data_IF_230594136421
#
_entry.id   IF_230594136421
#
_cell.length_a   1.000
_cell.length_b   1.000
_cell.length_c   1.000
_cell.angle_alpha   90.00
_cell.angle_beta   90.00
_cell.angle_gamma   90.00
#
_symmetry.space_group_name_H-M   'P 1'
#
loop_
_entity.id
_entity.type
_entity.pdbx_description
1 polymer ?
#
# COMPACT_ATOMS: atom_id res chain seq x y z
N UNK A 1 -25.82 46.64 -4.44
CA UNK A 1 -24.56 46.29 -3.78
C UNK A 1 -24.68 45.00 -4.04
N UNK A 2 -23.22 43.81 -5.02
CA UNK A 2 -23.41 42.92 -5.09
C UNK A 2 -22.29 42.17 -4.80
N UNK A 3 -21.82 41.80 -3.79
CA UNK A 3 -21.14 40.85 -3.58
C UNK A 3 -20.66 39.81 -4.52
N UNK A 4 -19.53 39.80 -5.14
CA UNK A 4 -19.07 39.38 -5.69
C UNK A 4 -17.66 38.23 -4.76
N UNK A 5 -18.48 37.45 -4.23
CA UNK A 5 -17.57 35.94 -3.26
C UNK A 5 -16.81 35.26 -4.55
N UNK A 6 -15.77 35.39 -4.60
CA UNK A 6 -14.83 34.96 -5.56
C UNK A 6 -14.49 33.58 -4.55
N UNK A 7 -15.01 32.87 -5.22
CA UNK A 7 -14.11 30.89 -4.66
C UNK A 7 -13.17 31.04 -5.37
N UNK A 8 -12.00 31.13 -4.57
CA UNK A 8 -10.70 30.47 -5.29
C UNK A 8 -10.57 29.19 -4.85
N UNK A 9 -11.29 28.83 -6.11
CA UNK A 9 -10.54 27.46 -6.41
C UNK A 9 -9.19 27.23 -6.54
N UNK A 10 -8.35 26.71 -5.36
CA UNK A 10 -7.38 26.73 -5.26
C UNK A 10 -7.00 24.81 -5.82
N UNK A 11 -6.69 24.50 -6.75
CA UNK A 11 -6.60 23.46 -7.43
C UNK A 11 -5.00 22.79 -7.11
N UNK A 12 -5.40 22.37 -5.88
CA UNK A 12 -3.99 21.51 -5.43
C UNK A 12 -3.39 20.46 -6.51
N UNK A 13 -2.40 21.12 -6.97
CA UNK A 13 -1.48 20.21 -8.30
C UNK A 13 -1.07 19.52 -7.57
N UNK A 14 -1.58 17.87 -7.42
CA UNK A 14 -0.35 16.88 -6.97
C UNK A 14 0.02 16.81 -7.91
N UNK A 15 1.75 17.32 -6.85
CA UNK A 15 2.49 17.46 -7.82
C UNK A 15 3.46 16.52 -8.19
N UNK A 16 3.49 15.57 -9.67
CA UNK A 16 3.89 14.27 -9.88
C UNK A 16 5.50 14.48 -9.34
N UNK A 17 6.25 13.38 -9.07
CA UNK A 17 7.01 13.38 -9.03
C UNK A 17 7.97 14.06 -10.48
N UNK A 18 8.81 14.66 -9.77
CA UNK A 18 10.06 15.78 -10.90
C UNK A 18 11.22 14.75 -10.78
N UNK A 19 12.38 15.45 -11.45
CA UNK A 19 13.42 14.68 -12.12
C UNK A 19 14.20 14.44 -10.85
N UNK A 20 14.23 15.11 -9.49
CA UNK A 20 15.03 15.31 -8.52
C UNK A 20 14.74 14.37 -7.71
N UNK A 21 13.58 13.92 -7.57
CA UNK A 21 12.59 12.97 -6.35
C UNK A 21 13.03 11.58 -7.47
N UNK A 22 12.87 11.58 -9.03
CA UNK A 22 13.35 10.54 -9.18
C UNK A 22 14.87 9.91 -9.18
N UNK A 23 15.51 10.94 -9.18
CA UNK A 23 17.01 10.72 -8.91
C UNK A 23 17.28 10.31 -7.04
N UNK A 24 16.49 10.98 -6.50
CA UNK A 24 16.68 10.79 -4.67
C UNK A 24 16.06 9.12 -4.60
N UNK A 25 15.16 8.77 -5.84
CA UNK A 25 14.42 6.90 -5.46
C UNK A 25 15.54 6.30 -5.56
N UNK A 26 16.12 6.32 -6.92
CA UNK A 26 17.53 6.10 -7.47
C UNK A 26 18.25 5.73 -6.57
N UNK A 27 19.21 6.66 -6.01
CA UNK A 27 20.10 7.02 -4.85
C UNK A 27 19.80 6.12 -3.68
N UNK A 28 18.36 5.71 -3.51
CA UNK A 28 17.78 5.68 -2.25
C UNK A 28 18.33 3.40 -2.25
N UNK A 29 17.61 3.28 -3.85
CA UNK A 29 17.68 1.59 -4.46
C UNK A 29 18.79 1.09 -3.80
N UNK A 30 19.82 2.25 -4.41
CA UNK A 30 21.36 2.09 -4.30
C UNK A 30 22.17 2.04 -2.47
N UNK A 31 21.40 3.06 -1.59
CA UNK A 31 22.14 2.89 -0.14
C UNK A 31 22.13 1.97 0.36
N UNK A 32 22.72 1.61 1.69
CA UNK A 32 22.84 0.35 2.19
C UNK A 32 21.39 0.00 3.04
N UNK A 33 21.64 -1.42 3.21
CA UNK A 33 20.30 -2.11 3.62
C UNK A 33 19.37 -1.11 4.51
N UNK A 34 20.29 -0.85 5.87
CA UNK A 34 20.13 -0.32 7.03
C UNK A 34 19.05 1.09 6.69
N UNK A 35 19.52 1.47 5.83
CA UNK A 35 18.76 3.04 5.42
C UNK A 35 17.95 2.65 4.32
N UNK A 36 17.54 1.64 3.61
CA UNK A 36 16.46 1.47 2.69
C UNK A 36 15.53 0.43 3.64
N UNK A 37 15.97 0.03 4.82
CA UNK A 37 14.74 -0.75 5.86
C UNK A 37 14.67 0.38 6.40
N UNK A 38 14.76 1.28 6.86
CA UNK A 38 14.20 2.32 7.50
C UNK A 38 13.87 3.58 6.84
N UNK A 39 13.67 3.38 5.60
CA UNK A 39 13.09 4.32 4.74
C UNK A 39 11.59 3.45 4.53
N UNK A 40 11.91 1.96 4.10
CA UNK A 40 10.03 1.68 4.25
C UNK A 40 9.61 1.31 5.42
N UNK A 41 10.14 0.94 6.32
CA UNK A 41 9.88 0.85 7.67
C UNK A 41 8.81 2.29 7.88
N UNK A 42 9.02 3.36 7.47
CA UNK A 42 7.97 4.61 7.81
C UNK A 42 6.58 4.19 6.65
N UNK A 43 6.40 3.35 6.10
CA UNK A 43 4.84 3.20 5.19
C UNK A 43 4.42 1.84 5.42
N UNK A 44 4.96 1.45 6.57
CA UNK A 44 4.38 -0.01 7.47
C UNK A 44 4.05 0.03 8.55
N UNK A 45 2.72 0.09 8.55
CA UNK A 45 2.14 0.21 10.16
C UNK A 45 1.91 -1.40 10.44
N UNK A 46 2.46 -1.57 11.53
CA UNK A 46 2.34 -2.45 12.38
C UNK A 46 1.04 -2.58 13.20
N UNK A 47 0.08 -3.77 13.43
CA UNK A 47 -1.06 -3.60 14.17
C UNK A 47 -0.93 -4.37 15.47
N UNK A 48 -1.18 -3.86 16.20
CA UNK A 48 -1.37 -4.93 17.44
C UNK A 48 -2.75 -6.06 17.61
N UNK A 49 -3.33 -6.10 16.22
CA UNK A 49 -4.53 -7.02 16.13
C UNK A 49 -4.02 -8.20 15.77
N UNK A 50 -4.61 -9.45 16.18
CA UNK A 50 -4.59 -10.64 16.08
C UNK A 50 -4.61 -11.31 14.72
N UNK A 51 -5.45 -10.43 14.05
CA UNK A 51 -6.34 -10.60 12.74
C UNK A 51 -5.54 -9.86 11.64
N UNK A 52 -5.78 -8.59 11.65
CA UNK A 52 -4.86 -7.95 10.30
C UNK A 52 -3.54 -6.94 11.27
N UNK A 53 -2.71 -7.81 11.02
CA UNK A 53 -0.91 -7.78 11.62
C UNK A 53 -0.44 -6.69 11.00
N UNK A 54 -0.82 -6.02 9.63
CA UNK A 54 0.04 -4.65 8.74
C UNK A 54 -0.71 -4.10 8.14
N UNK A 55 -0.35 -3.10 7.80
CA UNK A 55 -1.03 -1.83 6.95
C UNK A 55 -0.06 -1.39 5.97
N UNK A 56 0.48 -1.42 5.15
CA UNK A 56 1.21 -0.77 3.35
C UNK A 56 1.14 -0.31 3.35
N UNK A 57 1.58 1.07 2.60
CA UNK A 57 1.48 2.16 1.94
C UNK A 57 2.43 2.52 0.91
N UNK A 58 2.15 2.57 -0.44
CA UNK A 58 3.08 2.18 -1.42
C UNK A 58 2.59 3.78 -2.15
N UNK A 59 3.40 4.77 -1.79
CA UNK A 59 3.33 6.14 -2.55
C UNK A 59 3.69 5.78 -4.20
N UNK A 60 3.75 7.03 -5.08
CA UNK A 60 4.98 6.91 -6.23
C UNK A 60 6.06 6.52 -5.94
N UNK A 61 6.39 7.50 -5.00
CA UNK A 61 8.05 7.46 -4.70
C UNK A 61 8.26 6.25 -4.40
N UNK A 62 7.94 5.51 -3.28
CA UNK A 62 8.32 4.80 -2.57
C UNK A 62 8.17 3.32 -3.50
N UNK A 63 6.92 3.29 -4.42
CA UNK A 63 7.17 2.25 -5.54
C UNK A 63 8.41 2.53 -6.77
N UNK A 64 8.50 3.81 -6.91
CA UNK A 64 9.85 4.17 -7.43
C UNK A 64 11.41 3.07 -6.94
N UNK A 65 11.40 3.56 -5.88
CA UNK A 65 12.62 2.85 -4.82
C UNK A 65 12.40 1.10 -4.76
N UNK A 66 10.84 1.07 -4.92
CA UNK A 66 11.03 -0.51 -5.17
C UNK A 66 11.08 -1.45 -6.51
N UNK A 67 11.19 -0.55 -7.48
CA UNK A 67 11.32 -1.20 -8.50
C UNK A 67 13.06 -0.99 -9.05
N UNK A 68 13.30 0.41 -8.36
CA UNK A 68 14.47 0.23 -8.59
C UNK A 68 15.82 -0.87 -7.68
N UNK A 69 15.62 -0.75 -6.50
CA UNK A 69 15.67 -2.32 -5.73
C UNK A 69 15.70 -3.18 -6.40
N UNK A 70 14.59 -3.63 -7.33
CA UNK A 70 14.62 -4.97 -7.63
C UNK A 70 15.59 -5.00 -9.56
N UNK A 71 15.55 -4.17 -10.02
CA UNK A 71 16.87 -3.89 -10.47
C UNK A 71 18.11 -3.89 -10.44
N UNK A 72 18.57 -3.43 -9.23
CA UNK A 72 19.80 -3.24 -8.76
C UNK A 72 20.18 -4.59 -7.85
N UNK A 73 19.22 -5.32 -7.81
CA UNK A 73 19.57 -6.83 -7.27
C UNK A 73 19.35 -7.96 -8.05
N UNK A 74 18.96 -7.73 -9.27
CA UNK A 74 19.32 -7.91 -10.52
C UNK A 74 20.23 -8.17 -11.84
N UNK A 75 21.01 -6.53 -11.22
CA UNK A 75 22.54 -6.16 -11.71
C UNK A 75 22.53 -5.85 -12.75
N UNK A 76 20.88 -4.45 -12.65
CA UNK A 76 20.77 -3.42 -13.78
C UNK A 76 20.98 -2.62 -13.50
N UNK A 77 21.99 -2.14 -13.16
CA UNK A 77 22.55 -0.50 -12.74
C UNK A 77 22.09 0.26 -13.71
N UNK A 78 22.17 -0.03 -14.66
CA UNK A 78 21.53 1.49 -15.86
C UNK A 78 20.11 1.99 -15.88
N UNK A 79 19.50 1.10 -14.84
CA UNK A 79 17.83 1.50 -14.54
C UNK A 79 18.39 2.39 -13.90
N UNK A 80 19.12 2.53 -12.52
CA UNK A 80 19.10 3.60 -11.62
C UNK A 80 19.96 5.08 -11.65
N UNK A 81 20.07 5.22 -13.23
CA UNK A 81 20.76 5.57 -13.80
C UNK A 81 20.16 6.62 -14.95
N UNK A 82 19.01 6.37 -15.24
CA UNK A 82 17.72 6.61 -16.37
C UNK A 82 16.41 6.90 -15.37
N UNK A 83 16.78 8.73 -15.57
CA UNK A 83 15.38 8.92 -15.75
C UNK A 83 14.13 8.68 -16.36
N UNK A 84 14.46 8.65 -17.45
CA UNK A 84 13.36 7.91 -18.58
C UNK A 84 12.82 6.53 -18.79
N UNK A 85 14.01 5.68 -18.08
CA UNK A 85 13.61 4.33 -17.77
C UNK A 85 12.66 4.49 -16.59
N UNK A 86 12.84 5.37 -15.85
CA UNK A 86 12.26 5.61 -14.16
C UNK A 86 10.47 5.80 -14.76
N UNK A 87 10.95 6.93 -15.57
CA UNK A 87 9.16 7.38 -15.86
C UNK A 87 8.32 6.41 -16.79
N UNK A 88 9.03 5.58 -17.64
CA UNK A 88 8.29 4.59 -18.65
C UNK A 88 7.51 3.59 -17.52
N UNK A 89 8.71 2.79 -15.92
CA UNK A 89 8.33 2.34 -14.72
C UNK A 89 6.95 2.94 -14.50
N UNK A 90 6.81 4.24 -14.27
CA UNK A 90 5.99 4.90 -13.38
C UNK A 90 4.97 5.05 -14.40
N UNK A 91 4.75 4.92 -15.47
CA UNK A 91 4.20 5.64 -16.76
C UNK A 91 2.46 5.06 -16.01
N UNK A 92 2.10 4.06 -15.85
CA UNK A 92 0.86 3.33 -15.70
C UNK A 92 0.25 3.30 -14.25
N UNK A 93 1.37 3.98 -13.17
CA UNK A 93 0.65 3.83 -11.84
C UNK A 93 0.86 5.46 -11.20
N UNK A 94 1.38 6.58 -12.38
CA UNK A 94 1.29 7.81 -11.67
C UNK A 94 -0.25 8.29 -10.89
N UNK A 95 0.07 8.78 -9.90
CA UNK A 95 -1.18 9.55 -9.28
C UNK A 95 -1.65 8.30 -8.24
N UNK A 96 -1.11 7.02 -8.27
CA UNK A 96 -1.53 6.46 -7.82
C UNK A 96 -1.11 5.46 -6.29
N UNK A 97 -1.76 5.71 -5.49
CA UNK A 97 -1.52 4.82 -3.80
C UNK A 97 -2.14 3.76 -3.91
N UNK A 98 -1.27 2.93 -3.85
CA UNK A 98 -1.74 1.22 -3.32
C UNK A 98 -1.52 1.03 -1.84
N UNK A 99 -2.83 0.59 -1.25
CA UNK A 99 -2.77 0.37 0.13
C UNK A 99 -3.18 -0.81 0.25
N UNK A 100 -1.97 -1.82 1.02
CA UNK A 100 -2.11 -3.25 1.10
C UNK A 100 -2.62 -3.69 2.82
N UNK A 101 -2.91 -4.53 3.00
CA UNK A 101 -3.46 -5.04 4.72
C UNK A 101 -3.32 -6.42 4.14
N UNK A 102 -2.46 -7.20 5.08
CA UNK A 102 -2.33 -8.82 5.44
C UNK A 102 -3.06 -9.24 6.49
N UNK A 103 -4.00 -9.99 6.44
CA UNK A 103 -4.72 -10.64 7.48
C UNK A 103 -4.61 -11.99 7.43
N UNK A 104 -4.07 -12.59 9.04
CA UNK A 104 -3.58 -13.62 9.15
C UNK A 104 -4.57 -14.20 9.83
N UNK A 105 -4.87 -15.68 9.15
CA UNK A 105 -6.01 -16.42 9.85
C UNK A 105 -6.05 -17.72 11.16
N UNK A 106 -6.07 -17.58 11.86
CA UNK A 106 -5.89 -18.81 12.44
C UNK A 106 -5.42 -20.31 12.24
N UNK A 107 -4.07 -20.68 12.66
CA UNK A 107 -3.84 -22.06 12.21
C UNK A 107 -4.65 -23.16 12.27
N UNK A 108 -6.45 -23.18 12.72
CA UNK A 108 -7.26 -24.19 13.35
C UNK A 108 -8.44 -23.75 12.17
N UNK A 109 -8.17 -22.73 11.94
CA UNK A 109 -9.18 -22.68 9.94
C UNK A 109 -9.54 -23.71 9.60
N UNK A 110 -10.82 -23.56 8.93
CA UNK A 110 -10.97 -24.74 7.72
C UNK A 110 -11.28 -24.09 6.55
N UNK A 111 -11.10 -22.90 6.80
CA UNK A 111 -11.18 -22.22 5.26
C UNK A 111 -10.61 -22.82 3.62
N UNK A 112 -12.36 -22.91 2.77
CA UNK A 112 -11.28 -23.39 1.72
C UNK A 112 -11.12 -22.13 0.81
N UNK A 113 -11.92 -21.06 1.03
CA UNK A 113 -12.08 -19.89 0.24
C UNK A 113 -11.67 -18.75 1.18
N UNK A 114 -11.07 -17.37 0.79
CA UNK A 114 -11.03 -16.56 2.05
C UNK A 114 -12.17 -16.04 2.06
N UNK A 115 -12.74 -15.41 3.52
CA UNK A 115 -13.79 -14.38 3.53
C UNK A 115 -13.52 -13.29 2.88
N UNK A 116 -14.89 -12.70 2.78
CA UNK A 116 -15.23 -11.40 2.08
C UNK A 116 -14.56 -10.14 3.20
N UNK A 117 -13.05 -10.00 3.01
CA UNK A 117 -12.06 -9.13 3.61
C UNK A 117 -11.97 -7.61 2.70
N UNK A 118 -12.54 -6.86 2.87
CA UNK A 118 -12.17 -5.38 1.95
C UNK A 118 -11.48 -4.36 3.00
N UNK A 119 -10.91 -3.44 2.30
CA UNK A 119 -10.56 -2.15 2.59
C UNK A 119 -11.61 -1.07 2.57
N UNK A 120 -11.55 -0.42 3.34
CA UNK A 120 -12.15 0.75 3.74
C UNK A 120 -11.72 1.90 3.69
N UNK A 121 -11.90 3.37 3.19
CA UNK A 121 -10.76 4.55 3.97
C UNK A 121 -12.08 5.91 4.03
N UNK A 122 -11.52 6.33 5.22
CA UNK A 122 -12.50 7.29 5.95
C UNK A 122 -11.91 8.69 6.79
N UNK A 123 -12.41 9.37 6.99
CA UNK A 123 -12.09 10.44 7.71
C UNK A 123 -11.30 9.95 9.40
N UNK A 124 -10.21 10.81 9.51
CA UNK A 124 -9.37 10.53 11.05
C UNK A 124 -10.08 9.70 12.45
N UNK A 125 -11.61 10.94 12.45
CA UNK A 125 -11.77 10.51 13.09
C UNK A 125 -12.55 8.99 13.99
N UNK A 126 -12.08 9.08 15.05
CA UNK A 126 -12.53 7.09 15.76
C UNK A 126 -14.12 6.62 15.19
N UNK A 127 -14.98 7.79 15.16
CA UNK A 127 -16.43 7.32 15.31
C UNK A 127 -16.64 7.73 13.29
N UNK A 128 -15.84 8.54 12.54
CA UNK A 128 -16.21 8.94 11.12
C UNK A 128 -16.63 7.38 10.41
N UNK A 129 -17.79 7.24 9.47
CA UNK A 129 -17.94 6.29 8.64
C UNK A 129 -16.91 5.67 7.64
N UNK A 130 -15.96 4.53 7.65
CA UNK A 130 -15.32 4.47 6.65
C UNK A 130 -16.14 4.10 4.86
N UNK A 131 -15.71 4.10 4.24
CA UNK A 131 -16.11 4.16 3.26
C UNK A 131 -15.25 2.92 2.07
N UNK A 132 -15.93 1.98 2.05
CA UNK A 132 -15.74 0.46 1.07
C UNK A 132 -14.55 0.94 -0.41
N UNK A 133 -13.61 0.60 -0.51
CA UNK A 133 -12.88 0.81 -1.86
C UNK A 133 -12.97 -0.84 -2.50
N UNK A 134 -12.73 -0.28 -3.76
CA UNK A 134 -12.40 -1.77 -4.84
C UNK A 134 -11.68 -2.49 -4.30
N UNK A 135 -11.39 -3.75 -3.73
CA UNK A 135 -10.29 -4.51 -3.09
C UNK A 135 -10.34 -5.78 -3.88
N UNK A 136 -8.51 -5.72 -4.41
CA UNK A 136 -8.53 -7.39 -4.69
C UNK A 136 -8.03 -8.26 -3.25
N UNK A 137 -8.60 -9.34 -3.36
CA UNK A 137 -7.84 -10.93 -2.32
C UNK A 137 -6.80 -11.54 -3.24
N UNK A 138 -6.17 -11.48 -2.43
CA UNK A 138 -4.91 -12.67 -2.90
C UNK A 138 -4.34 -13.44 -1.81
N UNK A 139 -4.78 -14.94 -2.22
CA UNK A 139 -4.86 -15.66 -1.08
C UNK A 139 -3.50 -16.12 -0.71
N UNK A 140 -3.11 -16.07 0.83
CA UNK A 140 -1.70 -16.43 1.49
C UNK A 140 -1.92 -18.26 1.50
N UNK A 141 -1.31 -18.98 1.04
CA UNK A 141 -0.97 -20.49 1.37
C UNK A 141 0.08 -20.91 2.33
N UNK A 142 0.39 -21.86 3.26
CA UNK A 142 1.42 -22.16 3.95
C UNK A 142 2.50 -23.06 2.40
N UNK A 143 3.42 -23.43 2.83
CA UNK A 143 4.07 -24.69 2.44
C UNK A 143 3.49 -25.68 2.24
N UNK A 144 3.70 -26.17 1.05
CA UNK A 144 2.63 -27.50 0.54
C UNK A 144 3.71 -28.72 2.02
N UNK A 145 2.48 -29.53 2.39
CA UNK A 145 2.90 -30.93 3.03
C UNK A 145 2.63 -31.91 2.89
N UNK A 146 2.83 -33.05 3.27
CA UNK A 146 2.63 -34.20 2.71
C UNK A 146 1.78 -34.93 4.09
N UNK A 147 0.52 -35.67 3.96
CA UNK A 147 -0.27 -36.40 4.93
C UNK A 147 0.41 -37.82 4.69
N UNK A 148 -0.26 -38.06 5.88
CA UNK A 148 0.05 -39.17 6.07
C UNK A 148 -0.17 -40.26 4.96
N UNK A 149 -1.34 -40.20 4.10
CA UNK A 149 -1.96 -40.74 3.15
C UNK A 149 -1.24 -40.24 1.56
N UNK A 150 0.04 -39.68 1.83
CA UNK A 150 0.70 -39.25 0.86
C UNK A 150 -0.17 -37.83 -0.08
N UNK A 151 -1.14 -37.75 0.42
CA UNK A 151 -1.72 -36.55 -0.80
C UNK A 151 -0.67 -35.04 -0.30
N UNK A 152 -0.61 -34.13 -1.19
CA UNK A 152 -0.02 -32.54 -0.91
C UNK A 152 -1.20 -31.82 -0.73
N UNK A 153 -0.92 -31.40 0.47
CA UNK A 153 -2.00 -30.29 1.05
C UNK A 153 -1.06 -28.70 1.31
N UNK A 154 -1.84 -27.72 1.06
CA UNK A 154 -1.25 -26.52 1.87
C UNK A 154 -2.81 -25.43 2.21
N UNK A 155 -2.61 -25.48 3.64
CA UNK A 155 -3.59 -24.74 4.07
C UNK A 155 -3.64 -23.27 4.01
N UNK A 156 -4.77 -22.34 3.75
CA UNK A 156 -4.96 -21.39 3.61
C UNK A 156 -4.63 -20.28 4.80
N UNK A 157 -3.54 -19.64 5.39
CA UNK A 157 -2.95 -19.05 6.59
C UNK A 157 -2.91 -17.37 6.43
N UNK A 158 -3.90 -16.67 5.26
CA UNK A 158 -4.22 -15.35 5.26
C UNK A 158 -4.84 -15.38 4.21
N UNK A 159 -4.73 -13.87 3.82
CA UNK A 159 -4.86 -12.65 2.48
C UNK A 159 -4.30 -11.65 2.85
N UNK A 160 -4.08 -11.18 1.75
CA UNK A 160 -3.48 -9.61 0.91
C UNK A 160 -4.62 -9.18 0.09
N UNK A 161 -4.65 -7.99 0.97
CA UNK A 161 -5.95 -6.88 0.56
C UNK A 161 -5.28 -5.79 -0.29
N UNK A 162 -5.58 -5.50 -1.47
CA UNK A 162 -4.72 -4.36 -2.19
C UNK A 162 -5.97 -3.82 -2.65
N UNK A 163 -5.54 -2.14 -2.75
CA UNK A 163 -6.44 -1.36 -3.40
C UNK A 163 -5.69 -0.38 -4.09
N UNK A 164 -6.12 0.32 -4.92
CA UNK A 164 -5.42 1.29 -5.69
C UNK A 164 -6.54 2.52 -5.77
N UNK A 165 -5.70 3.38 -5.00
CA UNK A 165 -6.74 4.68 -4.82
C UNK A 165 -5.88 6.10 -5.49
N UNK A 166 -6.67 6.75 -6.62
CA UNK A 166 -6.04 8.03 -6.84
C UNK A 166 -5.52 8.90 -5.66
N UNK A 167 -4.13 9.62 -5.73
CA UNK A 167 -3.27 10.50 -4.86
C UNK A 167 -4.36 11.72 -4.59
N UNK A 168 -5.60 11.89 -5.92
CA UNK A 168 -6.39 13.03 -5.48
C UNK A 168 -7.42 13.03 -4.82
N UNK A 169 -7.62 11.40 -4.22
CA UNK A 169 -8.63 11.33 -3.48
C UNK A 169 -8.29 11.15 -1.74
N UNK A 170 -6.88 10.89 -1.85
CA UNK A 170 -6.51 10.37 -0.63
C UNK A 170 -5.77 12.41 -0.10
N UNK A 171 -4.80 13.13 -1.07
CA UNK A 171 -4.54 14.10 -0.45
C UNK A 171 -3.40 14.11 0.29
N UNK A 172 -2.74 15.23 0.67
CA UNK A 172 -1.84 15.12 2.02
C UNK A 172 -2.85 15.11 3.44
N UNK A 173 -3.51 14.32 3.34
CA UNK A 173 -4.07 14.50 4.78
C UNK A 173 -4.44 12.95 5.71
N UNK A 174 -4.12 13.40 6.74
CA UNK A 174 -4.85 11.70 8.04
C UNK A 174 -5.65 11.33 7.27
N UNK A 175 -5.67 10.27 6.83
CA UNK A 175 -6.52 9.22 6.62
C UNK A 175 -6.71 8.07 7.59
N UNK A 176 -8.63 7.90 7.93
CA UNK A 176 -8.56 6.34 8.45
C UNK A 176 -8.82 5.32 7.31
N UNK A 177 -7.70 3.97 7.79
CA UNK A 177 -7.96 2.96 6.97
C UNK A 177 -7.85 1.90 7.76
N UNK A 178 -9.37 1.05 7.41
CA UNK A 178 -9.77 -0.14 7.89
C UNK A 178 -9.91 -1.32 7.17
N UNK A 179 -9.88 -2.38 7.27
CA UNK A 179 -9.97 -3.52 7.36
C UNK A 179 -11.31 -4.06 7.86
N UNK A 180 -12.67 -4.06 6.75
CA UNK A 180 -13.95 -4.15 7.01
C UNK A 180 -14.09 -6.18 6.34
N UNK A 181 -14.96 -6.89 7.49
CA UNK A 181 -15.82 -8.74 6.71
C UNK A 181 -16.48 -8.43 7.22
N UNK A 182 -17.48 -9.02 5.72
CA UNK A 182 -19.00 -8.75 5.79
C UNK A 182 -19.37 -7.57 6.10
N UNK A 183 -18.85 -6.16 5.52
CA UNK A 183 -18.84 -4.93 6.12
C UNK A 183 -19.03 -4.44 7.72
N UNK A 184 -18.43 -5.21 8.31
CA UNK A 184 -18.04 -4.82 9.69
C UNK A 184 -16.84 -4.29 9.62
N UNK A 185 -16.25 -3.60 10.40
CA UNK A 185 -15.19 -3.12 10.73
C UNK A 185 -14.36 -3.88 11.40
N UNK A 186 -13.24 -4.95 11.58
CA UNK A 186 -12.59 -5.75 11.99
C UNK A 186 -11.23 -5.18 12.64
N UNK A 187 -10.78 -4.16 12.06
CA UNK A 187 -9.37 -3.27 12.45
C UNK A 187 -9.46 -1.73 11.89
N UNK A 188 -9.30 -0.90 12.46
CA UNK A 188 -8.37 0.13 12.20
C UNK A 188 -6.87 0.93 12.58
N UNK A 189 -6.61 1.66 11.55
CA UNK A 189 -5.69 2.84 11.69
C UNK A 189 -5.59 3.87 11.34
N UNK A 190 -5.13 5.10 11.59
CA UNK A 190 -4.78 6.09 10.72
C UNK A 190 -3.70 6.30 9.62
N UNK A 191 -3.38 6.79 8.92
CA UNK A 191 -2.22 7.40 8.00
C UNK A 191 -2.51 8.75 7.92
N UNK A 192 -1.04 9.44 8.38
CA UNK A 192 -0.88 10.69 7.83
C UNK A 192 -0.05 10.91 6.44
N UNK A 193 -0.46 11.09 5.61
CA UNK A 193 -0.17 10.99 4.12
C UNK A 193 0.88 11.99 3.69
N UNK A 194 0.54 13.29 4.50
CA UNK A 194 1.35 14.60 4.23
C UNK A 194 3.09 13.86 4.92
N UNK A 195 3.37 12.55 5.73
CA UNK A 195 4.50 12.52 6.22
C UNK A 195 5.15 11.20 5.01
N UNK A 196 4.13 11.17 3.64
CA UNK A 196 4.80 9.93 2.82
C UNK A 196 5.00 10.45 1.37
N UNK A 197 6.23 11.39 1.61
CA UNK A 197 6.31 11.47 -0.07
C UNK A 197 5.45 12.28 -0.65
#
# INVERSE_FOLDING_TARGET
>A
MRLLVAIALGSLLISSMNGADIERAQALARARDSERQQFHARYVINLSDPVVTQIEVITEFRRLVIIAEEHVRRGDWMFTRSTRAAEEALATTRGVITIKAYVRFSPLNTFNEPPAYALAIGAPAKNSPLQGVSTQLTPQHSVPFRTPDRKTLSSLIGVSLDTNVGADRIGQATRAIGVTLDGKEVARTTVDFARLD
#
